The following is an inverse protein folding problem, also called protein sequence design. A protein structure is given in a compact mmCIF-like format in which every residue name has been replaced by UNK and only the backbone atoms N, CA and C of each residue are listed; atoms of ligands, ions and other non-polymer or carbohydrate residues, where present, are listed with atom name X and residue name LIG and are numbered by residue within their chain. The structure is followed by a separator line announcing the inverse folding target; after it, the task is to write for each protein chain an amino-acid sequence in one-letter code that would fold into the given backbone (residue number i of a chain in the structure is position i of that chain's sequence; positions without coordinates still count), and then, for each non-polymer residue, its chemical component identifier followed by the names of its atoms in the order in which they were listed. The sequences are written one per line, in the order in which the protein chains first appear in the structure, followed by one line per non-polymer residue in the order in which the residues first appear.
data_IF_475123077491
#
_entry.id   IF_475123077491
#
_cell.length_a   1.000
_cell.length_b   1.000
_cell.length_c   1.000
_cell.angle_alpha   90.00
_cell.angle_beta   90.00
_cell.angle_gamma   90.00
#
_symmetry.space_group_name_H-M   'P 1'
#
loop_
_entity.id
_entity.type
_entity.pdbx_description
1 polymer ?
#
# COMPACT_ATOMS: atom_id res chain seq x y z
N UNK A 1 -0.44 4.00 -18.75
CA UNK A 1 -1.81 3.59 -17.47
C UNK A 1 -1.86 2.22 -16.86
N UNK A 2 -1.65 1.96 -15.47
CA UNK A 2 -1.48 1.34 -14.68
C UNK A 2 -2.28 1.18 -13.77
N UNK A 3 -3.54 0.08 -13.56
CA UNK A 3 -4.82 0.32 -12.51
C UNK A 3 -4.37 -0.60 -11.69
N UNK A 4 -3.39 0.25 -10.52
CA UNK A 4 -2.85 -0.39 -9.17
C UNK A 4 -4.01 -0.53 -7.59
N UNK A 5 -4.17 -2.21 -7.73
CA UNK A 5 -5.60 -2.18 -6.53
C UNK A 5 -4.26 -2.12 -5.21
N UNK A 6 -4.73 -1.02 -4.35
CA UNK A 6 -4.15 -1.58 -3.04
C UNK A 6 -4.91 -1.71 -1.82
N UNK A 7 -4.21 -2.84 -1.18
CA UNK A 7 -5.54 -3.29 -0.11
C UNK A 7 -4.93 -3.92 0.59
N UNK A 8 -5.17 -4.61 1.92
CA UNK A 8 -4.65 -4.97 2.85
C UNK A 8 -4.85 -4.98 4.22
N UNK A 9 -4.86 -5.55 5.42
CA UNK A 9 -5.20 -5.79 6.54
C UNK A 9 -6.47 -6.44 6.68
N UNK A 10 -6.14 -7.76 6.22
CA UNK A 10 -7.45 -8.50 5.33
C UNK A 10 -7.85 -9.59 6.71
N UNK A 11 -6.98 -10.51 7.30
CA UNK A 11 -7.04 -10.90 8.91
C UNK A 11 -8.06 -11.95 8.47
N UNK A 12 -8.12 -12.88 7.30
CA UNK A 12 -8.60 -13.89 7.00
C UNK A 12 -7.89 -15.20 7.54
N UNK A 13 -8.38 -15.89 7.96
CA UNK A 13 -9.97 -16.29 9.09
C UNK A 13 -9.43 -15.38 10.26
N UNK A 14 -8.27 -15.04 11.12
CA UNK A 14 -8.23 -14.34 12.44
C UNK A 14 -9.11 -13.85 12.47
N UNK A 15 -9.90 -12.56 11.93
CA UNK A 15 -10.64 -11.85 12.51
C UNK A 15 -11.64 -11.52 11.76
N UNK A 16 -11.78 -11.70 10.32
CA UNK A 16 -13.13 -11.77 9.82
C UNK A 16 -12.91 -13.05 8.63
N UNK A 17 -14.06 -13.68 8.19
CA UNK A 17 -14.01 -14.94 7.33
C UNK A 17 -14.00 -14.70 6.06
N UNK A 18 -14.31 -13.36 5.53
CA UNK A 18 -14.45 -13.13 3.98
C UNK A 18 -14.12 -11.27 3.58
N UNK A 19 -14.05 -11.22 2.50
CA UNK A 19 -14.29 -9.94 1.78
C UNK A 19 -15.77 -9.63 1.89
N UNK A 20 -16.43 -8.35 1.43
CA UNK A 20 -17.62 -7.73 1.85
C UNK A 20 -18.01 -7.84 0.35
N UNK A 21 -19.18 -8.71 0.18
CA UNK A 21 -19.61 -9.37 -1.24
C UNK A 21 -19.57 -8.33 -2.22
N UNK A 22 -20.24 -6.61 -1.53
CA UNK A 22 -19.82 -5.88 -2.84
C UNK A 22 -18.60 -5.73 -3.29
N UNK A 23 -17.55 -5.72 -2.16
CA UNK A 23 -15.92 -5.30 -2.95
C UNK A 23 -15.94 -6.83 -3.72
N UNK A 24 -16.00 -7.82 -3.36
CA UNK A 24 -15.66 -9.21 -4.22
C UNK A 24 -16.57 -9.11 -5.76
N UNK A 25 -17.42 -8.10 -6.06
CA UNK A 25 -18.19 -8.05 -7.44
C UNK A 25 -17.27 -7.28 -7.92
N UNK A 26 -17.02 -6.52 -7.18
CA UNK A 26 -15.79 -4.94 -8.02
C UNK A 26 -14.45 -5.52 -8.53
N UNK A 27 -13.88 -6.63 -7.56
CA UNK A 27 -12.37 -6.81 -7.67
C UNK A 27 -12.64 -8.36 -8.95
N UNK A 28 -12.90 -8.16 -9.76
CA UNK A 28 -12.64 -8.78 -10.97
C UNK A 28 -11.59 -8.75 -11.51
N UNK A 29 -11.33 -10.34 -12.35
CA UNK A 29 -10.12 -10.47 -12.71
C UNK A 29 -10.23 -9.63 -14.18
N UNK A 30 -8.97 -8.86 -15.00
CA UNK A 30 -8.81 -8.37 -16.17
C UNK A 30 -8.82 -7.21 -16.26
N UNK A 31 -9.42 -6.75 -15.18
CA UNK A 31 -9.42 -5.12 -14.84
C UNK A 31 -8.28 -4.09 -14.38
N UNK A 32 -7.54 -5.17 -13.75
CA UNK A 32 -6.35 -4.26 -12.28
C UNK A 32 -5.30 -5.10 -13.08
N UNK A 33 -3.95 -4.35 -12.90
CA UNK A 33 -2.68 -5.13 -13.51
C UNK A 33 -2.37 -5.12 -12.60
N UNK A 34 -2.18 -4.64 -11.41
CA UNK A 34 -1.27 -5.29 -10.37
C UNK A 34 -1.95 -4.76 -8.78
N UNK A 35 -1.58 -5.67 -7.87
CA UNK A 35 -2.24 -5.00 -6.78
C UNK A 35 -0.59 -5.16 -5.91
N UNK A 36 -1.19 -4.22 -4.87
CA UNK A 36 0.17 -3.39 -3.65
C UNK A 36 -0.82 -4.09 -2.64
N UNK A 37 -0.09 -5.25 -1.55
CA UNK A 37 -0.63 -5.61 -0.92
C UNK A 37 -0.11 -5.13 0.72
N UNK A 38 -0.49 -4.26 1.81
CA UNK A 38 0.02 -4.26 2.57
C UNK A 38 0.40 -5.19 4.04
N UNK A 39 0.07 -6.37 3.66
CA UNK A 39 -0.39 -7.27 4.63
C UNK A 39 -1.00 -7.51 5.24
N UNK A 40 -0.79 -8.86 6.15
CA UNK A 40 -2.36 -9.20 7.56
C UNK A 40 -2.90 -9.83 5.93
N UNK A 41 -2.00 -11.14 5.13
CA UNK A 41 -3.35 -11.82 5.08
C UNK A 41 -3.72 -13.04 5.47
N UNK A 42 -2.53 -13.48 6.24
CA UNK A 42 -2.68 -14.42 7.01
C UNK A 42 -2.52 -15.63 6.37
N UNK A 43 -3.45 -16.08 5.73
CA UNK A 43 -3.57 -17.16 4.83
C UNK A 43 -3.48 -17.44 3.78
N UNK A 44 -2.86 -19.05 2.87
CA UNK A 44 -2.83 -19.03 1.52
C UNK A 44 -3.59 -18.93 0.97
N UNK A 45 -4.81 -19.00 0.81
CA UNK A 45 -5.96 -18.83 0.59
C UNK A 45 -6.30 -17.78 -0.37
N UNK A 46 -6.53 -16.61 0.81
CA UNK A 46 -6.58 -15.61 0.65
C UNK A 46 -5.52 -14.92 -0.22
N UNK A 47 -4.14 -15.33 0.13
CA UNK A 47 -3.50 -15.11 -1.40
C UNK A 47 -3.30 -15.32 -2.54
N UNK A 48 -3.79 -16.62 -2.93
CA UNK A 48 -4.12 -17.14 -3.80
C UNK A 48 -5.14 -16.22 -4.51
N UNK A 49 -6.03 -16.22 -3.68
CA UNK A 49 -7.50 -15.41 -4.33
C UNK A 49 -7.08 -13.90 -5.25
N UNK A 50 -6.13 -13.13 -3.98
CA UNK A 50 -5.56 -12.26 -4.60
C UNK A 50 -4.89 -12.19 -6.13
N UNK A 51 -4.18 -13.45 -6.28
CA UNK A 51 -3.63 -14.04 -7.54
C UNK A 51 -4.63 -14.18 -8.66
N UNK A 52 -5.52 -14.74 -8.44
CA UNK A 52 -6.97 -14.58 -9.21
C UNK A 52 -7.28 -13.24 -9.81
N UNK A 53 -7.13 -12.32 -8.92
CA UNK A 53 -7.57 -11.30 -9.42
C UNK A 53 -6.64 -10.12 -10.62
N UNK A 54 -5.30 -10.04 -10.10
CA UNK A 54 -4.36 -9.54 -10.94
C UNK A 54 -2.93 -10.30 -11.34
N UNK A 55 -2.40 -10.63 -12.16
CA UNK A 55 -0.93 -10.91 -12.91
C UNK A 55 0.08 -10.86 -12.09
N UNK A 56 0.31 -9.93 -11.15
CA UNK A 56 0.99 -9.15 -10.44
C UNK A 56 0.47 -8.48 -8.95
N UNK A 57 1.40 -9.69 -8.06
CA UNK A 57 0.96 -9.49 -6.28
C UNK A 57 1.90 -8.92 -6.10
N UNK A 58 2.24 -7.77 -5.36
CA UNK A 58 3.06 -7.50 -4.05
C UNK A 58 2.45 -7.74 -2.87
N UNK A 59 3.41 -8.22 -1.79
CA UNK A 59 2.71 -8.43 -0.64
C UNK A 59 3.71 -7.76 0.44
N UNK A 60 3.69 -7.00 1.11
CA UNK A 60 4.54 -6.86 2.45
C UNK A 60 4.12 -7.76 3.84
N UNK A 61 4.58 -7.90 4.63
CA UNK A 61 4.89 -9.26 5.68
C UNK A 61 3.89 -8.19 6.59
N UNK A 62 3.23 -8.33 7.33
CA UNK A 62 1.71 -8.16 8.38
C UNK A 62 2.18 -8.96 9.87
N UNK A 63 2.33 -8.26 10.72
CA UNK A 63 2.32 -8.72 12.14
C UNK A 63 1.74 -9.86 11.97
N UNK A 64 0.90 -10.60 11.32
CA UNK A 64 -0.18 -11.43 11.34
C UNK A 64 0.41 -12.79 10.08
N UNK A 65 1.00 -12.35 9.72
CA UNK A 65 1.70 -13.14 8.32
C UNK A 65 2.42 -14.28 8.78
N UNK A 66 1.76 -15.43 8.71
CA UNK A 66 2.74 -16.47 8.61
C UNK A 66 3.93 -16.71 7.71
N UNK A 67 3.53 -16.31 6.60
CA UNK A 67 4.79 -16.65 5.10
C UNK A 67 5.77 -15.57 5.17
N UNK A 68 6.78 -16.17 6.02
CA UNK A 68 7.89 -15.30 6.36
C UNK A 68 8.56 -15.02 4.73
N UNK A 69 8.44 -15.60 3.96
CA UNK A 69 8.98 -14.91 2.85
C UNK A 69 8.51 -13.76 2.28
N UNK A 70 7.60 -13.26 2.50
CA UNK A 70 6.95 -11.91 1.59
C UNK A 70 8.17 -10.84 2.70
N UNK A 71 8.56 -10.09 2.51
CA UNK A 71 9.62 -8.95 2.60
C UNK A 71 8.93 -7.87 3.05
N UNK A 72 9.64 -7.20 4.62
CA UNK A 72 9.45 -6.28 5.68
C UNK A 72 8.86 -4.97 4.49
N UNK A 73 9.21 -4.28 3.17
CA UNK A 73 9.24 -3.79 2.99
C UNK A 73 9.34 -3.63 1.45
N UNK A 74 8.56 -2.43 0.35
CA UNK A 74 9.12 -2.96 -0.98
C UNK A 74 9.43 -1.46 -1.61
N UNK A 75 9.68 -1.68 -2.69
CA UNK A 75 9.93 -0.20 -3.04
C UNK A 75 9.34 -0.75 -4.92
N UNK A 76 8.24 -0.55 -5.69
CA UNK A 76 7.88 -0.75 -6.67
C UNK A 76 8.12 0.78 -7.62
N UNK A 77 8.64 0.43 -8.80
CA UNK A 77 9.03 1.71 -9.71
C UNK A 77 8.29 1.55 -10.93
N UNK A 78 7.20 2.99 -11.03
CA UNK A 78 6.02 3.16 -11.96
C UNK A 78 6.80 4.20 -12.87
N UNK A 79 7.46 4.09 -14.17
CA UNK A 79 8.18 5.14 -14.88
C UNK A 79 8.75 6.13 -13.92
N UNK A 80 7.50 7.44 -13.76
CA UNK A 80 8.28 8.56 -13.07
C UNK A 80 7.96 8.68 -11.41
N UNK A 81 7.18 7.58 -10.62
CA UNK A 81 6.91 7.36 -9.49
C UNK A 81 7.48 6.15 -9.00
N UNK A 82 8.24 5.94 -7.30
CA UNK A 82 8.66 5.32 -6.19
C UNK A 82 7.65 5.32 -5.79
N UNK A 83 6.80 4.24 -5.59
CA UNK A 83 6.12 3.42 -4.54
C UNK A 83 7.05 3.06 -3.57
N UNK A 84 6.61 3.11 -2.00
CA UNK A 84 7.12 2.10 -1.01
C UNK A 84 5.96 1.96 -0.18
N UNK A 85 5.87 0.15 -0.24
CA UNK A 85 4.89 -0.49 0.56
C UNK A 85 5.45 -0.65 2.10
N UNK A 86 4.62 -0.21 3.01
CA UNK A 86 5.31 -1.09 4.49
C UNK A 86 3.80 -1.52 4.92
N UNK A 87 4.27 -2.42 5.94
CA UNK A 87 2.65 -2.52 6.92
C UNK A 87 2.35 -1.88 7.49
N UNK A 88 3.37 -1.22 8.28
CA UNK A 88 2.71 -0.17 9.47
C UNK A 88 3.47 -0.56 10.84
N UNK A 89 3.81 -1.87 11.44
CA UNK A 89 4.46 -2.17 12.43
C UNK A 89 5.53 -1.48 12.58
N UNK A 90 6.75 -1.19 11.39
CA UNK A 90 7.66 -0.04 11.33
C UNK A 90 7.43 1.53 11.93
N UNK A 91 5.94 1.94 12.27
CA UNK A 91 6.03 3.43 12.05
C UNK A 91 5.63 3.87 13.75
N UNK A 92 5.97 4.18 14.46
CA UNK A 92 6.29 4.13 16.01
C UNK A 92 6.50 5.96 15.91
N UNK A 93 5.29 6.80 16.95
CA UNK A 93 3.57 6.34 16.63
C UNK A 93 3.33 5.90 15.80
N UNK A 94 2.08 4.93 15.56
CA UNK A 94 0.93 4.60 14.86
C UNK A 94 0.42 5.42 13.87
N UNK A 95 0.64 5.74 12.44
CA UNK A 95 -0.18 6.26 11.34
C UNK A 95 0.84 8.24 12.15
N UNK A 96 1.90 8.36 12.82
CA UNK A 96 2.16 9.68 12.75
C UNK A 96 3.38 9.78 11.51
N UNK A 97 2.93 11.13 11.00
CA UNK A 97 2.92 12.21 10.03
C UNK A 97 4.29 12.29 9.53
N UNK A 98 4.96 12.61 10.47
CA UNK A 98 6.78 13.12 10.27
C UNK A 98 7.31 11.44 10.59
N UNK A 99 6.79 10.75 10.78
CA UNK A 99 7.73 9.30 11.05
C UNK A 99 7.25 8.37 9.32
N UNK A 100 6.26 8.83 9.63
CA UNK A 100 6.04 8.75 7.92
C UNK A 100 6.57 8.92 7.17
N UNK A 101 7.35 10.16 6.87
CA UNK A 101 7.72 11.13 6.17
C UNK A 101 9.35 10.88 6.30
N UNK A 102 9.53 10.37 7.60
CA UNK A 102 10.69 10.07 7.66
C UNK A 102 11.70 8.66 6.93
N UNK A 103 9.89 8.06 7.08
CA UNK A 103 10.66 6.39 6.65
C UNK A 103 10.54 6.67 4.67
N UNK A 104 9.68 7.39 3.89
CA UNK A 104 9.46 7.66 3.16
C UNK A 104 11.11 8.39 2.47
N UNK A 105 11.55 9.40 3.17
CA UNK A 105 12.61 10.10 2.41
C UNK A 105 13.98 8.61 2.72
N UNK A 106 14.06 7.80 3.57
CA UNK A 106 14.83 7.27 3.83
C UNK A 106 14.67 5.81 2.62
N UNK A 107 13.67 5.79 2.28
CA UNK A 107 12.99 4.49 1.15
C UNK A 107 13.52 5.43 -0.21
N UNK A 108 13.62 6.73 -0.43
CA UNK A 108 13.49 7.63 -1.42
C UNK A 108 12.23 6.99 -2.22
N UNK A 109 11.32 7.36 -1.93
CA UNK A 109 10.19 7.33 -2.37
C UNK A 109 9.12 8.61 -2.56
N UNK A 110 8.11 8.84 -3.53
CA UNK A 110 7.93 9.79 -3.84
C UNK A 110 6.26 9.59 -3.18
N UNK A 111 5.43 8.21 -3.22
CA UNK A 111 4.02 7.61 -2.70
C UNK A 111 4.91 6.89 -1.77
N UNK A 112 4.09 6.61 -0.26
CA UNK A 112 4.68 5.78 0.72
C UNK A 112 2.88 5.10 0.88
N UNK A 113 3.22 3.68 0.41
CA UNK A 113 1.48 3.32 1.15
C UNK A 113 2.17 2.34 2.48
N UNK A 114 0.94 2.28 3.40
CA UNK A 114 1.18 1.81 4.80
C UNK A 114 -0.47 1.28 4.96
N UNK A 115 -0.16 0.41 5.71
CA UNK A 115 -1.27 -0.18 6.56
C UNK A 115 -1.28 -0.24 8.12
N UNK A 116 -2.07 -1.25 8.74
CA UNK A 116 -2.00 -1.32 10.09
C UNK A 116 -2.47 -0.81 11.73
N UNK A 117 -2.75 0.61 10.73
CA UNK A 117 -4.24 1.11 11.10
C UNK A 117 -5.34 0.68 10.37
N UNK A 118 -6.31 0.07 10.71
CA UNK A 118 -6.95 -0.13 9.69
C UNK A 118 -8.17 1.13 9.92
N UNK A 119 -7.36 2.09 9.28
CA UNK A 119 -8.10 3.61 8.16
C UNK A 119 -7.50 4.11 7.12
N UNK A 120 -9.01 4.27 6.48
CA UNK A 120 -8.28 5.04 5.00
C UNK A 120 -7.87 6.29 5.41
N UNK A 121 -6.79 6.70 4.78
CA UNK A 121 -6.04 7.85 5.01
C UNK A 121 -5.19 8.26 3.25
N UNK A 122 -5.46 9.55 2.81
CA UNK A 122 -4.76 10.05 1.90
C UNK A 122 -4.46 11.13 1.72
N UNK A 123 -3.44 11.49 1.88
CA UNK A 123 -2.52 12.94 1.98
C UNK A 123 -0.88 13.40 1.64
N UNK A 124 -1.45 14.30 1.74
CA UNK A 124 0.23 15.06 1.08
C UNK A 124 0.92 16.38 2.04
N UNK A 125 2.29 15.15 1.89
CA UNK A 125 3.07 16.05 3.22
C UNK A 125 4.70 16.07 3.00
N UNK A 126 4.90 16.97 2.85
CA UNK A 126 6.32 17.26 2.52
C UNK A 126 6.66 17.37 1.15
N UNK A 127 5.54 17.03 0.38
CA UNK A 127 5.83 16.89 -1.52
C UNK A 127 5.31 15.28 -1.49
N UNK A 128 5.43 14.74 -0.78
CA UNK A 128 5.27 13.19 -1.26
C UNK A 128 3.78 12.99 -0.52
N UNK A 129 3.28 11.38 -1.40
CA UNK A 129 2.24 11.44 -1.16
C UNK A 129 2.00 9.89 0.05
N UNK A 130 1.08 10.13 0.97
CA UNK A 130 0.76 9.04 2.10
C UNK A 130 -0.88 8.53 1.53
N UNK A 131 -0.84 7.14 1.23
CA UNK A 131 -1.77 6.31 1.26
C UNK A 131 -1.79 5.33 2.20
N UNK A 132 -2.93 5.18 3.12
CA UNK A 132 -3.55 3.88 4.21
C UNK A 132 -4.91 4.01 3.72
N UNK A 133 -4.55 1.91 2.39
CA UNK A 133 -6.17 1.51 2.20
C UNK A 133 -6.76 1.35 2.81
N UNK A 134 -6.82 1.24 4.85
CA UNK A 134 -7.36 0.67 5.71
C UNK A 134 -7.44 -0.73 5.56
N UNK A 135 -8.85 -1.44 6.53
CA UNK A 135 -9.09 -2.62 6.08
C UNK A 135 -9.74 -3.04 5.42
N UNK A 136 -9.34 -4.30 4.51
CA UNK A 136 -10.52 -4.40 3.14
C UNK A 136 -11.48 -5.15 3.75
N UNK A 137 -11.08 -5.98 4.95
CA UNK A 137 -12.59 -7.02 5.25
C UNK A 137 -13.35 -6.00 6.74
N UNK A 138 -12.88 -4.41 7.18
CA UNK A 138 -13.62 -3.95 8.39
C UNK A 138 -12.65 -4.79 9.63
N UNK A 139 -11.82 -5.33 9.28
CA UNK A 139 -11.09 -5.47 10.99
C UNK A 139 -10.86 -5.13 11.60
N UNK A 140 -11.05 -5.60 13.39
CA UNK A 140 -10.83 -4.59 14.42
C UNK A 140 -9.26 -4.26 14.85
N UNK A 141 -8.66 -3.01 14.70
CA UNK A 141 -7.54 -2.62 14.95
C UNK A 141 -7.46 -1.64 16.27
N UNK A 142 -6.55 -2.32 17.54
CA UNK A 142 -6.58 -1.99 18.78
C UNK A 142 -6.02 -0.31 19.07
N UNK A 143 -5.73 0.37 17.66
CA UNK A 143 -5.04 1.18 17.76
C UNK A 143 -5.92 3.03 18.18
N UNK A 144 -7.26 2.27 17.77
CA UNK A 144 -8.03 3.74 18.50
C UNK A 144 -9.70 2.73 18.77
N UNK A 145 -10.74 3.69 19.32
CA UNK A 145 -11.52 3.09 19.45
C UNK A 145 -12.61 3.66 18.68
N UNK A 146 -13.66 2.74 17.57
CA UNK A 146 -14.48 2.81 16.72
C UNK A 146 -14.70 1.78 15.98
N UNK A 147 -15.39 1.48 15.37
CA UNK A 147 -16.23 0.93 14.02
C UNK A 147 -14.80 0.97 13.10
N UNK A 148 -14.50 -0.40 12.52
CA UNK A 148 -14.01 0.00 10.95
C UNK A 148 -14.48 0.29 10.33
N UNK A 149 -13.98 0.80 9.02
CA UNK A 149 -14.93 0.64 7.90
C UNK A 149 -14.07 -0.38 7.11
N UNK A 150 -14.82 -1.41 6.23
CA UNK A 150 -13.88 -1.97 5.26
C UNK A 150 -13.63 -0.84 3.80
N UNK A 151 -12.38 -1.02 3.63
CA UNK A 151 -11.96 0.06 2.17
C UNK A 151 -10.78 -0.47 1.98
N UNK A 152 -10.49 -0.06 0.44
CA UNK A 152 -9.80 -0.66 -0.49
C UNK A 152 -9.14 0.67 -1.29
N UNK A 153 -7.84 0.77 -2.07
CA UNK A 153 -7.96 1.76 -2.59
C UNK A 153 -7.79 1.41 -4.63
N UNK A 154 -8.29 1.77 -5.50
CA UNK A 154 -7.61 1.92 -6.62
C UNK A 154 -6.73 3.05 -6.99
N UNK A 155 -5.44 2.88 -7.60
CA UNK A 155 -4.68 4.08 -7.79
C UNK A 155 -4.75 3.84 -9.42
N UNK A 156 -4.38 4.98 -10.43
CA UNK A 156 -4.12 4.77 -11.28
C UNK A 156 -3.04 6.08 -11.56
N UNK A 157 -2.01 5.10 -11.70
CA UNK A 157 -0.95 6.14 -12.07
C UNK A 157 -0.46 5.91 -13.81
N UNK A 158 -0.03 7.49 -13.82
CA UNK A 158 0.07 8.20 -15.12
C UNK A 158 1.28 8.75 -15.10
N UNK A 159 2.44 8.13 -15.70
CA UNK A 159 3.92 9.04 -15.79
C UNK A 159 3.46 9.70 -13.89
N UNK A 160 3.37 11.14 -14.17
CA UNK A 160 3.77 12.05 -12.47
C UNK A 160 2.65 12.17 -12.33
N UNK A 161 1.52 11.60 -12.52
CA UNK A 161 -0.10 11.79 -11.73
C UNK A 161 -0.08 10.29 -11.11
N UNK A 162 -0.60 10.53 -10.12
CA UNK A 162 -1.60 9.06 -9.01
C UNK A 162 -2.31 9.79 -9.03
N UNK A 163 -4.04 9.10 -9.43
CA UNK A 163 -5.52 9.54 -9.58
C UNK A 163 -5.96 8.33 -8.19
N UNK A 164 -6.03 8.41 -7.02
CA UNK A 164 -6.50 7.25 -5.79
C UNK A 164 -7.79 7.59 -5.73
N UNK A 165 -8.87 6.52 -5.92
CA UNK A 165 -10.38 5.78 -6.13
C UNK A 165 -10.03 5.50 -4.66
N UNK A 166 -11.03 6.05 -3.85
CA UNK A 166 -11.08 4.74 -2.33
C UNK A 166 -12.35 4.40 -1.84
N UNK A 167 -12.25 3.43 -2.05
CA UNK A 167 -13.80 2.60 -2.29
C UNK A 167 -14.10 2.28 -0.36
N UNK A 168 -15.16 2.66 0.56
CA UNK A 168 -15.66 2.77 1.22
C UNK A 168 -17.07 1.65 1.57
N UNK A 169 -17.29 0.89 2.23
CA UNK A 169 -18.08 0.16 2.97
C UNK A 169 -19.00 0.60 3.92
N UNK A 170 -19.82 1.57 3.55
CA UNK A 170 -20.59 2.41 5.02
C UNK A 170 -22.49 2.25 4.76
N UNK A 171 -23.11 1.61 5.45
CA UNK A 171 -24.19 1.05 5.29
C UNK A 171 -24.55 0.15 4.36
N UNK A 172 -23.70 -0.69 4.48
CA UNK A 172 -23.79 -1.66 3.32
C UNK A 172 -23.99 -1.02 1.84
N UNK A 173 -23.31 0.41 1.51
CA UNK A 173 -23.36 0.93 0.21
C UNK A 173 -22.02 1.00 -0.23
N UNK A 174 -21.48 1.21 -1.18
CA UNK A 174 -20.08 1.52 -1.68
C UNK A 174 -20.13 2.94 -1.77
N UNK A 175 -19.42 3.62 -1.07
CA UNK A 175 -18.95 5.23 -1.65
C UNK A 175 -17.53 5.52 -1.93
N UNK A 176 -17.33 6.02 -2.94
CA UNK A 176 -16.24 5.96 -3.84
C UNK A 176 -15.85 8.04 -3.91
N UNK A 177 -14.11 8.05 -3.37
CA UNK A 177 -13.96 8.94 -2.99
C UNK A 177 -12.73 9.17 -4.11
N UNK A 178 -12.21 10.55 -4.47
CA UNK A 178 -11.32 10.93 -5.26
C UNK A 178 -10.23 11.51 -5.10
N UNK A 179 -8.90 11.13 -5.06
CA UNK A 179 -7.80 11.89 -4.59
C UNK A 179 -6.92 11.88 -5.34
N UNK A 180 -6.35 13.10 -6.12
CA UNK A 180 -5.08 13.57 -6.57
C UNK A 180 -3.89 13.72 -6.37
N UNK A 181 -3.13 13.23 -6.79
CA UNK A 181 -1.38 13.53 -6.05
C UNK A 181 -0.97 14.04 -7.70
N UNK A 182 0.28 15.05 -7.81
CA UNK A 182 1.27 15.26 -8.92
C UNK A 182 2.28 15.44 -8.29
N UNK A 183 3.74 14.43 -8.59
CA UNK A 183 5.26 14.27 -8.19
C UNK A 183 5.17 16.03 -8.60
N UNK A 184 5.98 16.99 -7.52
CA UNK A 184 6.49 17.78 -8.04
C UNK A 184 7.61 17.69 -8.92
N UNK A 185 8.37 18.76 -10.24
CA UNK A 185 9.42 18.54 -10.86
C UNK A 185 10.46 19.19 -10.17
N UNK A 186 11.16 18.19 -9.44
CA UNK A 186 12.64 18.02 -9.06
C UNK A 186 13.17 16.82 -9.70
N UNK A 187 14.55 16.68 -10.41
CA UNK A 187 15.29 16.07 -10.60
C UNK A 187 16.34 15.67 -9.29
N UNK A 188 15.81 14.07 -9.58
CA UNK A 188 16.74 13.02 -8.64
C UNK A 188 18.21 13.35 -8.80
N UNK A 189 18.69 13.76 -7.51
CA UNK A 189 19.65 13.76 -7.61
C UNK A 189 20.38 12.34 -8.01
N UNK A 190 20.93 11.66 -9.13
CA UNK A 190 21.55 10.78 -9.33
C UNK A 190 22.68 10.38 -9.07
N UNK A 191 22.74 9.74 -7.52
CA UNK A 191 23.99 9.58 -6.90
C UNK A 191 25.08 8.64 -7.63
N UNK A 192 26.19 9.76 -8.39
CA UNK A 192 26.96 9.00 -9.18
C UNK A 192 28.16 7.87 -8.44
N UNK A 193 28.07 6.89 -8.94
CA UNK A 193 28.76 5.80 -8.59
C UNK A 193 29.76 5.72 -7.95
N UNK A 194 30.03 5.58 -6.68
CA UNK A 194 31.46 5.75 -6.21
C UNK A 194 32.55 5.13 -7.61
N UNK A 195 33.83 5.78 -7.71
CA UNK A 195 34.74 5.40 -8.37
C UNK A 195 35.56 4.67 -7.86
N UNK A 196 35.46 2.83 -8.50
CA UNK A 196 36.53 2.00 -8.33
C UNK A 196 37.58 2.88 -8.06
N UNK A 197 38.14 2.72 -6.38
CA UNK A 197 40.01 3.12 -6.11
C UNK A 197 40.43 1.68 -6.72
N UNK A 198 41.47 1.91 -7.79
CA UNK A 198 42.25 1.32 -8.15
C UNK A 198 42.80 0.76 -7.25
N UNK A 199 43.02 -0.25 -6.20
CA UNK A 199 44.13 -0.59 -5.63
C UNK A 199 45.69 -0.55 -6.19
N UNK A 200 46.58 0.23 -5.99
CA UNK A 200 47.95 0.27 -6.46
C UNK A 200 48.51 -0.25 -5.27
N UNK A 201 49.11 -1.37 -5.38
CA UNK A 201 49.75 -2.07 -4.39
C UNK A 201 51.22 -1.51 -3.70
N UNK A 202 51.56 -2.10 -2.67
CA UNK A 202 52.86 -2.16 -1.80
C UNK A 202 52.99 -3.56 -1.40
#
# INVERSE_FOLDING_TARGET
MVLVLVIGDLHIPNLTYDLPAKFKKLLVPGKIGQIICTGNVCDKETYDYLRTIAPEVHVVRGEFDENTHFPLSLTIQHQSIRIGVVHGQQIVPAGDSEMLAALARQMDVDVLVSGGTHRFEAFEFEQRFFINPGSATGAWSGLWNGDVTPSFALMDVQGPVVVTYVYLLLDQEVKVDKVEYRRPDQPRHVESTPRQEVAVGW
#
